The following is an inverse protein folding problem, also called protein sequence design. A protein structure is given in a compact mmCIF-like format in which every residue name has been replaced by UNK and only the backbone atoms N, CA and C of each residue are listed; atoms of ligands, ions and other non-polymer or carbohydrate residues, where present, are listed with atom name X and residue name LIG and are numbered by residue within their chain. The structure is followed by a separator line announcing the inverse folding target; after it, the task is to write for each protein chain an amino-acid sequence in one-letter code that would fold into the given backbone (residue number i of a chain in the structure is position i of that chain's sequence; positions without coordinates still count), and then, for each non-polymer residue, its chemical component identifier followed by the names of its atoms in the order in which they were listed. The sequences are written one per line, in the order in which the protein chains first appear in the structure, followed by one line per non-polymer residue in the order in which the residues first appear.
data_IF_035508172501
#
_entry.id   IF_035508172501
#
_cell.length_a   1.000
_cell.length_b   1.000
_cell.length_c   1.000
_cell.angle_alpha   90.00
_cell.angle_beta   90.00
_cell.angle_gamma   90.00
#
_symmetry.space_group_name_H-M   'P 1'
#
loop_
_entity.id
_entity.type
_entity.pdbx_description
1 polymer ?
#
# COMPACT_ATOMS: atom_id res chain seq x y z
N UNK A 1 -29.87 11.07 -44.57
CA UNK A 1 -29.40 9.70 -44.40
C UNK A 1 -27.21 9.74 -43.97
N UNK A 2 -27.19 10.70 -43.20
CA UNK A 2 -25.44 10.49 -42.68
C UNK A 2 -25.87 10.40 -41.43
N UNK A 3 -27.24 11.29 -40.88
CA UNK A 3 -27.09 11.09 -39.33
C UNK A 3 -27.92 9.69 -38.48
N UNK A 4 -27.98 8.61 -39.51
CA UNK A 4 -28.40 7.09 -38.49
C UNK A 4 -27.20 6.51 -38.75
N UNK A 5 -25.76 6.80 -39.38
CA UNK A 5 -24.45 6.23 -39.58
C UNK A 5 -23.80 6.73 -38.24
N UNK A 6 -24.43 8.02 -37.79
CA UNK A 6 -23.43 8.59 -36.27
C UNK A 6 -23.78 8.05 -35.02
N UNK A 7 -25.18 7.14 -35.35
CA UNK A 7 -25.82 6.42 -33.65
C UNK A 7 -25.11 5.07 -33.94
N UNK A 8 -24.60 4.33 -35.01
CA UNK A 8 -23.92 3.18 -34.70
C UNK A 8 -22.75 3.22 -33.90
N UNK A 9 -21.76 4.65 -34.51
CA UNK A 9 -20.58 4.55 -33.46
C UNK A 9 -20.42 4.43 -32.12
N UNK A 10 -21.69 4.96 -31.36
CA UNK A 10 -21.97 4.91 -30.12
C UNK A 10 -21.64 3.97 -29.19
N UNK A 11 -21.83 2.30 -29.44
CA UNK A 11 -22.13 1.72 -28.68
C UNK A 11 -20.85 1.68 -27.71
N UNK A 12 -21.27 1.83 -26.74
CA UNK A 12 -20.48 1.88 -25.25
C UNK A 12 -20.65 0.65 -24.85
N UNK A 13 -19.76 0.03 -24.77
CA UNK A 13 -19.32 -1.16 -24.43
C UNK A 13 -18.70 -0.64 -23.05
N UNK A 14 -20.09 -1.16 -21.73
CA UNK A 14 -19.52 -0.74 -20.52
C UNK A 14 -19.36 -2.06 -19.66
N UNK A 15 -17.61 -2.16 -19.11
CA UNK A 15 -17.26 -2.63 -17.63
C UNK A 15 -17.48 -4.10 -17.56
N UNK A 16 -16.03 -4.44 -17.15
CA UNK A 16 -15.65 -4.01 -15.39
C UNK A 16 -14.22 -3.46 -15.49
N UNK A 17 -13.95 -2.39 -14.54
CA UNK A 17 -12.88 -2.57 -14.31
C UNK A 17 -12.72 -3.12 -12.88
N UNK A 18 -12.20 -3.69 -13.15
CA UNK A 18 -10.64 -4.51 -11.82
C UNK A 18 -9.71 -4.53 -12.00
N UNK A 19 -9.30 -3.35 -12.87
CA UNK A 19 -8.50 -2.89 -12.44
C UNK A 19 -8.49 -1.85 -11.29
N UNK A 20 -8.00 -2.06 -10.22
CA UNK A 20 -7.61 -1.01 -8.98
C UNK A 20 -6.86 -0.08 -9.44
N UNK A 21 -6.86 1.33 -9.41
CA UNK A 21 -6.22 2.19 -9.64
C UNK A 21 -4.73 1.82 -8.79
N UNK A 22 -4.14 1.74 -10.00
CA UNK A 22 -2.64 1.95 -9.74
C UNK A 22 -2.61 3.69 -9.74
N UNK A 23 -2.50 4.37 -8.75
CA UNK A 23 -2.68 5.45 -8.34
C UNK A 23 -1.29 6.48 -9.10
N UNK A 24 -1.74 7.00 -10.51
CA UNK A 24 -0.90 7.92 -11.24
C UNK A 24 -0.80 9.38 -10.42
N UNK A 25 -1.14 9.25 -9.60
CA UNK A 25 -0.91 10.90 -9.12
C UNK A 25 0.77 10.76 -8.17
N UNK A 26 1.29 11.60 -8.76
CA UNK A 26 2.83 12.11 -7.89
C UNK A 26 2.36 12.19 -6.63
N UNK A 27 1.60 12.23 -5.34
CA UNK A 27 1.53 12.27 -4.08
C UNK A 27 1.99 10.94 -3.61
N UNK A 28 3.51 11.66 -3.05
CA UNK A 28 4.52 10.84 -1.92
C UNK A 28 3.29 10.11 -1.38
N UNK A 29 2.44 8.77 -1.51
CA UNK A 29 2.17 7.63 -0.99
C UNK A 29 3.27 6.89 -0.43
N UNK A 30 3.89 6.78 0.13
CA UNK A 30 5.41 5.73 0.19
C UNK A 30 4.08 4.40 0.73
N UNK A 31 4.67 3.62 0.40
CA UNK A 31 3.91 1.88 0.70
C UNK A 31 4.73 1.27 1.66
N UNK A 32 6.09 2.43 2.22
CA UNK A 32 6.84 2.02 3.42
C UNK A 32 6.19 2.29 4.85
N UNK A 33 5.54 2.68 5.00
CA UNK A 33 4.12 3.01 6.60
C UNK A 33 3.47 1.38 6.57
N UNK A 34 3.78 1.12 7.94
CA UNK A 34 2.94 0.41 8.53
C UNK A 34 1.66 0.28 8.57
N UNK A 35 1.16 -1.12 8.18
CA UNK A 35 -0.37 -1.49 7.88
C UNK A 35 -0.52 -1.07 6.58
N UNK A 36 0.23 -0.49 5.44
CA UNK A 36 0.44 -0.47 4.01
C UNK A 36 0.79 -1.66 3.21
N UNK A 37 -0.22 -1.65 1.91
CA UNK A 37 -0.12 -2.73 1.51
C UNK A 37 1.46 -3.13 0.56
N UNK A 38 1.91 -4.19 0.71
CA UNK A 38 3.78 -4.41 0.18
C UNK A 38 3.87 -6.04 -0.50
N UNK A 39 4.39 -5.47 -1.36
CA UNK A 39 5.00 -7.09 -2.82
C UNK A 39 6.43 -7.73 -1.80
N UNK A 40 7.24 -6.87 -1.24
CA UNK A 40 8.71 -7.03 -0.80
C UNK A 40 9.04 -6.46 0.18
N UNK A 41 9.89 -7.16 1.70
CA UNK A 41 10.38 -6.15 2.12
C UNK A 41 10.80 -4.56 1.96
N UNK A 42 11.93 -4.75 0.78
CA UNK A 42 11.77 -3.00 0.03
C UNK A 42 10.77 -2.39 -0.05
N UNK A 43 9.94 -2.54 -0.04
CA UNK A 43 8.57 -1.62 -0.10
C UNK A 43 8.77 -0.99 1.49
N UNK A 44 8.42 -1.70 2.51
CA UNK A 44 8.52 -1.14 4.36
C UNK A 44 9.64 -0.60 4.30
N UNK A 45 11.14 -1.33 4.00
CA UNK A 45 12.45 -0.90 4.80
C UNK A 45 12.64 0.72 3.81
N UNK A 46 11.83 1.28 3.02
CA UNK A 46 12.37 2.35 2.33
C UNK A 46 12.32 3.63 3.16
N UNK A 47 11.24 3.53 3.91
CA UNK A 47 11.02 4.75 4.72
C UNK A 47 11.25 4.10 6.42
N UNK A 48 10.53 2.62 6.83
CA UNK A 48 10.52 2.67 8.34
C UNK A 48 11.57 1.86 8.42
N UNK A 49 12.31 1.93 9.24
CA UNK A 49 13.91 0.94 9.42
C UNK A 49 13.15 0.04 10.27
N UNK A 50 13.86 -0.97 10.30
CA UNK A 50 13.40 -2.43 11.24
C UNK A 50 11.86 -2.84 10.66
N UNK A 51 11.81 -2.50 9.40
CA UNK A 51 9.89 -3.35 8.82
C UNK A 51 10.38 -4.22 7.54
N UNK A 52 9.41 -4.90 7.82
CA UNK A 52 9.23 -6.27 6.49
C UNK A 52 8.02 -6.05 5.68
N UNK A 53 7.69 -7.00 4.77
CA UNK A 53 6.42 -7.06 4.58
C UNK A 53 6.14 -8.70 5.15
N UNK A 54 5.39 -8.65 5.72
CA UNK A 54 4.48 -9.27 6.14
C UNK A 54 3.05 -9.66 5.66
N UNK A 55 2.65 -10.69 4.87
CA UNK A 55 0.94 -11.10 4.70
C UNK A 55 1.15 -10.33 3.63
N UNK A 56 1.90 -9.58 2.78
CA UNK A 56 1.39 -8.77 1.92
C UNK A 56 1.04 -6.98 2.67
N UNK A 57 1.48 -7.07 3.83
CA UNK A 57 1.53 -5.63 4.84
C UNK A 57 2.63 -4.97 5.48
N UNK A 58 2.90 -4.22 5.74
CA UNK A 58 4.12 -3.65 5.81
C UNK A 58 4.21 -3.69 7.89
N UNK A 59 5.53 -4.54 8.47
CA UNK A 59 5.16 -5.18 9.17
C UNK A 59 6.09 -4.65 9.71
N UNK A 60 6.78 -4.53 11.37
CA UNK A 60 8.31 -4.69 12.31
C UNK A 60 8.53 -5.78 11.85
N UNK A 61 9.83 -6.03 12.18
CA UNK A 61 11.02 -6.65 12.22
C UNK A 61 10.67 -7.77 13.52
N UNK A 62 10.61 -8.91 13.40
CA UNK A 62 10.49 -9.71 14.89
C UNK A 62 11.40 -9.18 15.79
N UNK A 63 11.43 -8.91 17.49
CA UNK A 63 12.18 -8.08 17.92
C UNK A 63 11.39 -6.28 18.57
N UNK A 64 11.07 -6.12 17.10
CA UNK A 64 10.61 -4.50 17.50
C UNK A 64 8.81 -4.20 17.40
N UNK A 65 8.56 -3.64 18.05
CA UNK A 65 7.04 -2.63 18.00
C UNK A 65 6.75 -1.68 17.14
N UNK A 66 5.96 -1.33 16.61
CA UNK A 66 5.31 -0.27 15.85
C UNK A 66 5.41 1.06 17.15
N UNK A 67 5.78 2.16 17.15
CA UNK A 67 5.64 3.11 17.38
C UNK A 67 5.40 4.26 16.45
N UNK A 68 3.86 4.27 16.19
CA UNK A 68 3.02 5.03 15.20
C UNK A 68 3.39 4.27 14.01
N UNK A 69 3.05 5.17 12.83
CA UNK A 69 3.26 4.15 11.66
C UNK A 69 4.74 4.96 10.87
N UNK A 70 5.40 5.26 11.37
CA UNK A 70 7.09 5.33 10.50
C UNK A 70 7.91 5.01 11.24
N UNK A 71 8.00 4.29 12.62
CA UNK A 71 9.09 3.64 13.39
C UNK A 71 8.44 2.35 13.77
N UNK A 72 9.51 1.47 14.05
CA UNK A 72 9.71 0.29 14.36
C UNK A 72 10.76 0.14 15.25
N UNK A 73 10.71 0.52 17.25
CA UNK A 73 11.84 0.28 18.40
C UNK A 73 12.01 -1.17 18.58
N UNK A 74 13.04 -0.86 18.93
CA UNK A 74 13.19 -2.67 19.67
C UNK A 74 12.72 -2.74 21.50
N UNK A 75 11.85 -3.98 21.16
CA UNK A 75 11.21 -4.42 22.06
C UNK A 75 11.74 -5.00 23.58
N UNK A 76 13.00 -5.43 23.12
CA UNK A 76 14.17 -5.99 24.16
C UNK A 76 14.56 -5.17 24.88
N UNK A 77 14.22 -3.71 24.77
CA UNK A 77 14.65 -2.95 26.12
C UNK A 77 13.07 -2.35 26.83
N UNK A 78 12.20 -2.76 26.51
CA UNK A 78 11.07 -2.31 27.32
C UNK A 78 10.64 -2.89 28.21
N UNK A 79 11.05 -2.50 29.20
CA UNK A 79 10.83 -2.84 30.31
C UNK A 79 9.64 -2.77 31.61
N UNK A 80 8.76 -1.89 30.29
CA UNK A 80 7.38 -1.36 30.48
C UNK A 80 5.69 -2.82 30.16
N UNK A 81 6.69 -3.76 29.82
CA UNK A 81 5.63 -4.79 29.31
C UNK A 81 5.21 -5.92 30.13
N UNK A 82 5.11 -5.36 31.43
CA UNK A 82 5.14 -6.66 32.44
C UNK A 82 4.40 -6.58 33.57
N UNK A 83 3.45 -5.16 33.75
CA UNK A 83 2.58 -5.14 34.69
C UNK A 83 1.20 -5.54 34.25
#
# INVERSE_FOLDING_TARGET
MLFILLLLLTTVAARPQTTFPSSTTPFMTYDSVLGYSCHSDTNCGGLVGNSRCLNGICACQPGYVPQGIMNCVYAGNDKTRIN
#
